data_IF_497095663180
#
_entry.id   IF_497095663180
#
_cell.length_a   1.000
_cell.length_b   1.000
_cell.length_c   1.000
_cell.angle_alpha   90.00
_cell.angle_beta   90.00
_cell.angle_gamma   90.00
#
_symmetry.space_group_name_H-M   'P 1'
#
loop_
_entity.id
_entity.type
_entity.pdbx_description
1 polymer ?
#
# COMPACT_ATOMS: atom_id res chain seq x y z
N UNK A 1 1.93 -13.09 -7.39
CA UNK A 1 2.28 -14.18 -7.72
C UNK A 1 1.13 -14.81 -6.65
N UNK A 2 1.07 -14.80 -5.19
CA UNK A 2 -0.08 -15.51 -4.28
C UNK A 2 -1.44 -14.87 -4.55
N UNK A 3 -1.05 -13.69 -4.62
CA UNK A 3 -2.82 -13.19 -5.27
C UNK A 3 -3.32 -13.86 -5.89
N UNK A 4 -2.66 -14.06 -7.43
CA UNK A 4 -3.46 -14.52 -8.32
C UNK A 4 -3.45 -16.36 -7.83
N UNK A 5 -2.97 -17.02 -7.45
CA UNK A 5 -2.68 -18.37 -6.37
C UNK A 5 -4.24 -18.61 -6.18
N UNK A 6 -4.21 -17.53 -5.02
CA UNK A 6 -5.28 -17.29 -4.83
C UNK A 6 -6.76 -17.43 -5.38
N UNK A 7 -6.34 -16.44 -6.12
CA UNK A 7 -7.79 -16.48 -7.06
C UNK A 7 -7.95 -17.28 -8.11
N UNK A 8 -6.93 -18.05 -8.34
CA UNK A 8 -7.50 -19.16 -9.63
C UNK A 8 -7.64 -20.71 -8.78
N UNK A 9 -8.24 -20.48 -7.58
CA UNK A 9 -8.54 -21.86 -6.94
C UNK A 9 -10.12 -21.35 -6.57
N UNK A 10 -11.59 -22.19 -6.29
CA UNK A 10 -12.61 -21.92 -5.58
C UNK A 10 -12.05 -22.05 -4.33
N UNK A 11 -11.31 -22.84 -4.00
CA UNK A 11 -11.12 -23.25 -1.93
C UNK A 11 -9.84 -22.89 -2.52
N UNK A 12 -9.14 -22.25 -1.61
CA UNK A 12 -7.43 -21.75 -1.57
C UNK A 12 -7.49 -22.12 -0.50
N UNK A 13 -6.17 -22.92 -1.26
CA UNK A 13 -5.15 -23.69 -0.19
C UNK A 13 -4.81 -22.84 1.39
N UNK A 14 -4.87 -23.10 2.59
CA UNK A 14 -4.79 -22.23 3.96
C UNK A 14 -3.16 -21.91 3.76
N UNK A 15 -2.86 -22.99 3.09
CA UNK A 15 -0.90 -22.23 3.75
C UNK A 15 -0.86 -21.02 2.44
N UNK A 16 -1.07 -20.91 1.18
CA UNK A 16 -0.94 -19.90 0.36
C UNK A 16 -1.28 -18.69 0.96
N UNK A 17 -2.61 -18.86 2.05
CA UNK A 17 -3.05 -17.59 2.48
C UNK A 17 -2.42 -17.15 3.51
N UNK A 18 -1.83 -18.40 4.25
CA UNK A 18 -1.00 -18.09 5.59
C UNK A 18 0.49 -16.94 5.04
N UNK A 19 0.47 -17.23 4.12
CA UNK A 19 1.75 -17.35 3.45
C UNK A 19 1.81 -15.48 2.68
N UNK A 20 0.31 -15.17 2.33
CA UNK A 20 0.47 -13.94 1.74
C UNK A 20 0.36 -12.60 3.26
N UNK A 21 -0.48 -13.51 4.47
CA UNK A 21 -0.34 -12.65 5.51
C UNK A 21 1.13 -12.31 6.13
N UNK A 22 2.09 -13.48 6.22
CA UNK A 22 3.36 -13.21 6.71
C UNK A 22 3.76 -12.24 5.75
N UNK A 23 3.67 -12.53 4.35
CA UNK A 23 4.17 -11.44 3.54
C UNK A 23 3.35 -9.76 4.23
N UNK A 24 2.61 -9.83 4.07
CA UNK A 24 1.91 -8.42 4.41
C UNK A 24 2.24 -7.74 5.65
N UNK A 25 2.30 -8.49 6.57
CA UNK A 25 2.74 -8.53 7.97
C UNK A 25 4.62 -8.24 8.18
N UNK A 26 5.61 -8.39 6.75
CA UNK A 26 6.75 -8.29 6.35
C UNK A 26 7.08 -7.27 5.99
N UNK A 27 5.90 -6.86 5.24
CA UNK A 27 6.19 -5.54 4.03
C UNK A 27 5.49 -4.64 5.34
N UNK A 28 4.44 -4.75 6.10
CA UNK A 28 4.51 -3.75 7.27
C UNK A 28 5.43 -3.58 7.83
N UNK A 29 5.78 -4.08 8.74
CA UNK A 29 6.94 -3.77 9.49
C UNK A 29 8.13 -3.88 8.96
N UNK A 30 8.82 -4.11 7.75
CA UNK A 30 9.36 -3.13 6.65
C UNK A 30 9.68 -1.72 6.46
N UNK A 31 8.09 -1.27 6.28
CA UNK A 31 8.22 -0.16 5.84
C UNK A 31 7.73 0.67 7.09
N UNK A 32 7.16 0.36 8.25
CA UNK A 32 7.55 1.40 9.28
C UNK A 32 9.24 0.96 9.94
N UNK A 33 9.78 0.07 10.24
CA UNK A 33 11.40 0.46 9.83
C UNK A 33 12.26 1.72 9.23
N UNK A 34 11.84 1.30 7.92
CA UNK A 34 12.35 2.29 6.80
C UNK A 34 11.68 3.43 7.58
N UNK A 35 10.55 3.87 7.60
CA UNK A 35 9.89 5.22 7.77
C UNK A 35 10.45 5.40 9.60
N UNK A 36 10.79 4.80 10.23
CA UNK A 36 11.33 5.50 11.44
C UNK A 36 12.79 5.61 11.17
N UNK A 37 13.46 5.32 10.65
CA UNK A 37 15.12 5.41 10.08
C UNK A 37 14.65 6.49 8.74
N UNK A 38 14.09 6.69 8.18
CA UNK A 38 13.74 8.51 7.41
C UNK A 38 13.55 9.52 8.45
N UNK A 39 12.56 9.21 8.89
CA UNK A 39 12.35 10.41 9.97
C UNK A 39 13.66 10.79 11.20
N UNK A 40 14.04 9.50 11.59
CA UNK A 40 15.80 9.50 12.11
C UNK A 40 16.81 10.94 11.86
N UNK A 41 16.65 10.33 10.22
CA UNK A 41 17.91 11.10 9.02
C UNK A 41 16.99 12.87 9.31
N UNK A 42 16.08 12.82 9.36
CA UNK A 42 15.28 14.13 8.81
C UNK A 42 15.98 14.77 10.21
N UNK A 43 15.65 14.45 11.56
CA UNK A 43 15.59 15.01 12.58
C UNK A 43 17.19 15.57 13.12
N UNK A 44 18.06 14.65 12.17
CA UNK A 44 19.59 14.91 12.36
C UNK A 44 20.01 15.97 11.24
N UNK A 45 19.75 16.10 10.75
CA UNK A 45 19.18 17.50 9.09
C UNK A 45 18.59 18.74 9.52
N UNK A 46 17.55 18.87 10.27
CA UNK A 46 17.10 19.57 10.88
C UNK A 46 17.72 20.15 12.60
N UNK A 47 18.44 19.30 12.81
CA UNK A 47 19.47 19.84 14.24
C UNK A 47 20.69 20.25 13.72
N UNK A 48 21.49 19.95 12.35
CA UNK A 48 22.53 20.13 12.13
C UNK A 48 22.64 22.01 11.53
N UNK A 49 21.44 21.91 10.81
CA UNK A 49 20.87 22.83 10.30
C UNK A 49 20.98 24.44 11.05
N UNK A 50 20.15 24.11 12.12
CA UNK A 50 20.00 24.75 13.38
C UNK A 50 21.42 25.23 13.80
N UNK A 51 22.62 25.08 13.51
CA UNK A 51 24.22 24.71 14.20
C UNK A 51 24.60 25.73 12.65
N UNK A 52 24.03 25.95 12.08
CA UNK A 52 24.40 26.97 11.04
C UNK A 52 25.59 25.81 10.03
N UNK A 53 25.56 24.52 10.20
CA UNK A 53 26.71 23.75 9.99
C UNK A 53 26.06 23.32 8.21
N UNK A 54 27.05 24.01 7.25
CA UNK A 54 26.82 24.05 5.91
C UNK A 54 28.04 23.40 5.38
N UNK A 55 28.40 21.91 5.98
CA UNK A 55 29.21 20.88 5.52
C UNK A 55 28.64 19.95 4.13
N UNK A 56 29.62 19.83 3.48
CA UNK A 56 29.93 18.31 2.74
C UNK A 56 28.70 17.45 2.84
N UNK A 57 29.20 16.91 4.25
CA UNK A 57 28.26 15.63 4.83
C UNK A 57 26.85 16.03 5.26
N UNK A 58 26.70 16.90 5.54
CA UNK A 58 25.25 17.63 5.63
C UNK A 58 24.27 17.75 4.60
N UNK A 59 25.04 18.05 3.09
CA UNK A 59 24.76 18.26 1.82
C UNK A 59 24.30 16.16 1.11
N UNK A 60 25.46 15.96 1.82
CA UNK A 60 24.77 14.36 0.96
C UNK A 60 23.83 13.52 2.05
N UNK A 61 23.98 13.72 3.42
CA UNK A 61 22.74 13.03 3.96
C UNK A 61 21.56 13.89 3.44
N UNK A 62 21.21 15.37 3.11
CA UNK A 62 19.83 15.81 2.42
C UNK A 62 19.62 14.79 0.88
N UNK A 63 20.90 14.72 0.76
CA UNK A 63 20.96 14.26 -0.86
C UNK A 63 20.28 12.27 -0.45
N UNK A 64 20.56 12.12 0.02
CA UNK A 64 20.77 10.59 0.45
C UNK A 64 18.89 10.42 1.39
N UNK A 65 18.90 11.08 2.20
CA UNK A 65 17.40 11.41 2.59
C UNK A 65 16.24 11.28 1.44
N UNK A 66 16.41 12.43 0.53
CA UNK A 66 15.44 12.89 -0.60
C UNK A 66 15.51 11.19 -1.27
N UNK A 67 16.28 11.34 -1.63
CA UNK A 67 16.39 9.73 -2.65
C UNK A 67 16.08 8.40 -2.56
N UNK A 68 16.54 8.51 -1.15
CA UNK A 68 15.70 6.81 -0.34
C UNK A 68 13.80 7.56 0.24
N UNK A 69 13.78 8.39 0.29
CA UNK A 69 12.26 8.86 0.82
C UNK A 69 11.69 8.74 -0.75
N UNK A 70 11.90 8.99 -1.80
CA UNK A 70 11.52 8.99 -2.70
C UNK A 70 11.08 7.34 -3.40
N UNK A 71 12.15 6.74 -3.30
CA UNK A 71 12.27 5.37 -3.71
C UNK A 71 11.21 4.87 -2.37
N UNK A 72 11.16 5.16 -1.49
CA UNK A 72 10.35 4.20 -0.47
C UNK A 72 8.66 5.00 -0.82
N UNK A 73 8.27 5.91 -1.26
CA UNK A 73 7.24 6.41 -1.43
C UNK A 73 6.92 5.30 -2.99
N UNK A 74 7.95 5.75 -4.08
CA UNK A 74 7.81 4.75 -5.13
C UNK A 74 7.60 3.18 -5.10
N UNK A 75 7.57 2.46 -4.10
CA UNK A 75 7.86 0.83 -3.68
C UNK A 75 6.19 0.92 -3.35
N UNK A 76 6.03 1.62 -2.25
CA UNK A 76 4.90 1.64 -1.79
C UNK A 76 3.35 2.14 -2.12
N UNK A 77 4.09 2.56 -3.57
CA UNK A 77 2.54 3.29 -3.94
C UNK A 77 2.42 2.20 -5.29
N UNK A 78 3.62 1.08 -5.83
CA UNK A 78 3.18 0.01 -6.16
C UNK A 78 2.82 -1.15 -5.23
N UNK A 79 2.85 -0.88 -4.01
CA UNK A 79 2.37 -2.15 -3.18
C UNK A 79 0.90 -1.92 -3.33
N UNK A 80 0.50 -0.28 -3.20
CA UNK A 80 -1.05 0.00 -2.99
C UNK A 80 -1.73 -0.30 -4.21
N UNK A 81 -1.22 -0.09 -5.13
CA UNK A 81 -1.56 -1.01 -6.55
C UNK A 81 -2.25 -2.15 -6.42
N UNK A 82 -1.42 -2.54 -6.30
CA UNK A 82 -1.09 -4.13 -6.23
C UNK A 82 -2.14 -5.21 -5.15
N UNK A 83 -2.59 -3.91 -4.08
CA UNK A 83 -3.38 -4.37 -2.96
C UNK A 83 -4.74 -3.79 -3.83
N UNK A 84 -5.24 -2.68 -4.67
CA UNK A 84 -6.25 -2.50 -5.17
C UNK A 84 -6.70 -3.42 -6.12
N UNK A 85 -5.68 -3.23 -6.94
CA UNK A 85 -5.85 -4.37 -7.93
C UNK A 85 -6.81 -5.36 -7.72
N UNK A 86 -6.26 -6.49 -6.96
CA UNK A 86 -6.13 -7.51 -6.25
C UNK A 86 -7.92 -7.47 -5.34
N UNK A 87 -8.00 -5.97 -4.82
CA UNK A 87 -9.59 -5.85 -4.05
C UNK A 87 -10.46 -5.93 -5.28
N UNK A 88 -10.34 -5.36 -7.00
CA UNK A 88 -10.90 -5.46 -7.93
C UNK A 88 -11.33 -6.95 -8.20
N UNK A 89 -10.49 -7.68 -8.29
CA UNK A 89 -10.58 -8.86 -8.82
C UNK A 89 -11.14 -10.26 -7.58
N UNK A 90 -11.10 -9.92 -6.52
CA UNK A 90 -11.89 -10.18 -5.02
C UNK A 90 -13.50 -9.69 -5.43
N UNK A 91 -13.58 -8.38 -5.47
CA UNK A 91 -14.71 -8.13 -6.07
C UNK A 91 -15.75 -8.59 -7.47
N UNK A 92 -14.92 -8.59 -8.77
CA UNK A 92 -15.66 -9.11 -9.62
C UNK A 92 -15.83 -10.99 -9.11
N UNK A 93 -15.08 -11.36 -8.66
CA UNK A 93 -15.27 -12.43 -8.16
C UNK A 93 -16.87 -12.75 -7.45
N UNK A 94 -16.68 -12.34 -6.37
CA UNK A 94 -18.49 -12.34 -5.37
C UNK A 94 -19.56 -11.68 -6.42
N UNK A 95 -19.06 -10.82 -7.53
CA UNK A 95 -19.94 -10.36 -8.60
C UNK A 95 -20.57 -11.74 -9.08
N UNK A 96 -19.83 -12.36 -9.89
CA UNK A 96 -19.68 -13.59 -10.63
C UNK A 96 -20.61 -14.19 -9.85
N UNK A 97 -20.23 -14.84 -8.62
CA UNK A 97 -20.68 -15.69 -7.56
C UNK A 97 -22.31 -15.62 -7.46
N UNK A 98 -22.67 -14.35 -7.07
CA UNK A 98 -23.99 -13.83 -7.14
C UNK A 98 -24.45 -14.16 -8.35
N UNK A 99 -24.05 -13.74 -9.44
CA UNK A 99 -24.92 -13.97 -10.92
C UNK A 99 -25.04 -15.45 -11.14
N UNK A 100 -24.08 -16.16 -10.38
CA UNK A 100 -24.62 -17.75 -10.56
C UNK A 100 -25.43 -18.07 -10.26
N UNK A 101 -25.99 -17.67 -8.55
CA UNK A 101 -27.01 -17.95 -8.00
C UNK A 101 -28.03 -17.21 -8.12
N UNK A 102 -27.96 -16.73 -9.34
CA UNK A 102 -29.33 -16.03 -9.54
C UNK A 102 -29.65 -14.51 -9.38
N UNK A 103 -28.64 -13.80 -8.27
CA UNK A 103 -29.06 -12.23 -7.84
C UNK A 103 -27.62 -11.82 -8.51
N UNK A 104 -28.44 -11.16 -10.24
CA UNK A 104 -27.96 -9.97 -10.71
C UNK A 104 -27.39 -8.97 -10.32
N UNK A 105 -26.26 -8.38 -9.55
CA UNK A 105 -25.87 -7.35 -8.98
C UNK A 105 -24.69 -6.31 -10.01
N UNK A 106 -25.24 -5.13 -9.60
CA UNK A 106 -24.44 -3.96 -10.31
C UNK A 106 -23.26 -3.79 -9.92
N UNK A 107 -22.53 -3.32 -10.02
CA UNK A 107 -20.98 -2.51 -9.52
C UNK A 107 -21.12 -1.45 -7.88
N UNK A 108 -22.14 -0.56 -7.95
CA UNK A 108 -22.59 0.33 -7.19
C UNK A 108 -23.26 -0.58 -5.72
N UNK A 109 -24.22 -1.09 -6.39
CA UNK A 109 -25.02 -2.27 -5.61
C UNK A 109 -24.15 -3.14 -4.66
N UNK A 110 -22.63 -3.54 -5.69
CA UNK A 110 -21.84 -4.62 -4.76
C UNK A 110 -21.07 -4.10 -3.92
N UNK A 111 -20.56 -2.57 -4.47
CA UNK A 111 -19.89 -1.72 -3.29
C UNK A 111 -20.65 -1.25 -1.89
N UNK A 112 -21.71 -1.08 -2.04
CA UNK A 112 -22.71 -0.74 -0.73
C UNK A 112 -22.96 -1.89 0.01
N UNK A 113 -22.42 -3.17 -0.74
CA UNK A 113 -22.79 -4.57 -0.04
C UNK A 113 -21.62 -4.93 1.17
N UNK A 114 -20.22 -4.54 0.71
CA UNK A 114 -19.24 -4.32 0.91
C UNK A 114 -18.96 -3.55 1.96
N UNK A 115 -19.32 -2.28 1.75
CA UNK A 115 -19.02 -1.25 2.86
C UNK A 115 -20.14 -1.39 3.79
N UNK A 116 -21.24 -2.58 3.87
CA UNK A 116 -22.14 -2.81 5.21
C UNK A 116 -21.53 -3.47 5.96
N UNK A 117 -19.87 -4.28 5.40
CA UNK A 117 -19.16 -5.22 6.42
C UNK A 117 -19.80 -6.34 7.16
N UNK A 118 -21.01 -6.73 6.39
CA UNK A 118 -22.12 -7.66 7.14
C UNK A 118 -21.98 -9.18 5.80
N UNK A 119 -21.39 -10.20 6.05
CA UNK A 119 -21.37 -10.95 5.38
C UNK A 119 -23.20 -11.24 4.68
N UNK A 120 -24.38 -11.97 5.83
CA UNK A 120 -25.28 -11.53 5.62
C UNK A 120 -26.05 -11.06 4.27
N UNK A 121 -25.48 -10.16 3.94
CA UNK A 121 -25.74 -9.29 2.62
C UNK A 121 -26.04 -9.88 1.74
N UNK A 122 -25.33 -10.73 1.48
CA UNK A 122 -24.49 -11.88 0.32
C UNK A 122 -25.39 -13.14 0.59
N UNK A 123 -25.98 -13.61 1.96
CA UNK A 123 -26.39 -14.42 2.05
C UNK A 123 -28.09 -14.43 1.05
N UNK A 124 -28.64 -12.95 1.69
CA UNK A 124 -30.27 -12.45 1.38
C UNK A 124 -30.51 -12.79 0.37
N UNK A 125 -31.96 -13.85 0.14
CA UNK A 125 -32.32 -13.69 -1.12
C UNK A 125 -31.67 -15.34 -2.20
N UNK A 126 -30.56 -16.11 -1.19
CA UNK A 126 -30.09 -17.22 -1.85
C UNK A 126 -30.79 -18.30 -1.54
N UNK A 127 -31.45 -19.46 -2.06
CA UNK A 127 -31.94 -20.46 -1.80
C UNK A 127 -30.66 -21.59 -1.38
N UNK A 128 -30.49 -21.74 -0.38
CA UNK A 128 -29.53 -22.41 0.52
C UNK A 128 -29.49 -24.34 0.00
N UNK A 129 -30.77 -24.56 -0.50
CA UNK A 129 -31.32 -26.30 -0.80
C UNK A 129 -30.15 -27.17 -1.41
N UNK A 130 -29.15 -26.13 -2.54
CA UNK A 130 -28.19 -27.13 -3.18
C UNK A 130 -26.87 -26.81 -2.50
N UNK A 131 -26.15 -28.20 -2.61
CA UNK A 131 -24.74 -28.03 -2.45
C UNK A 131 -23.45 -27.12 -3.05
N UNK A 132 -23.96 -26.75 -4.25
CA UNK A 132 -23.75 -25.30 -5.64
C UNK A 132 -23.99 -24.35 -4.70
N UNK A 133 -25.02 -24.03 -4.14
CA UNK A 133 -25.58 -22.43 -3.55
C UNK A 133 -24.45 -22.60 -2.04
N UNK A 134 -24.56 -23.56 -1.10
CA UNK A 134 -23.39 -23.47 -0.04
C UNK A 134 -22.33 -23.51 -0.46
N UNK A 135 -21.37 -24.22 -1.69
CA UNK A 135 -20.17 -23.84 -1.79
C UNK A 135 -19.71 -22.63 -2.86
N UNK A 136 -20.95 -21.90 -2.89
CA UNK A 136 -20.66 -20.77 -3.63
C UNK A 136 -20.59 -19.48 -2.89
N UNK A 137 -21.70 -19.36 -1.25
CA UNK A 137 -22.00 -18.94 -0.66
C UNK A 137 -20.30 -18.70 0.18
N UNK A 138 -19.50 -20.06 0.58
CA UNK A 138 -18.44 -20.22 0.88
C UNK A 138 -17.29 -19.28 0.62
N UNK A 139 -17.35 -19.20 -0.73
CA UNK A 139 -16.30 -18.53 -1.65
C UNK A 139 -16.54 -16.99 -1.35
N UNK A 140 -18.15 -16.00 -1.74
CA UNK A 140 -18.16 -15.36 -1.23
C UNK A 140 -17.98 -14.90 0.02
N UNK A 141 -18.07 -15.47 1.22
CA UNK A 141 -17.35 -15.31 2.68
C UNK A 141 -15.88 -15.28 2.32
N UNK A 142 -15.33 -16.04 2.06
CA UNK A 142 -13.83 -15.99 1.53
C UNK A 142 -13.35 -14.91 1.50
N UNK A 143 -13.66 -14.29 0.28
CA UNK A 143 -13.44 -13.46 -0.80
C UNK A 143 -13.74 -12.21 -0.07
N UNK A 144 -14.75 -11.58 0.51
CA UNK A 144 -15.31 -10.85 1.68
C UNK A 144 -14.17 -10.39 2.72
N UNK A 145 -13.71 -11.65 3.31
CA UNK A 145 -12.29 -11.84 4.32
C UNK A 145 -11.97 -11.23 3.82
N UNK A 146 -11.03 -11.63 2.29
CA UNK A 146 -9.80 -11.16 2.18
C UNK A 146 -9.95 -9.58 1.94
N UNK A 147 -11.10 -8.68 0.84
CA UNK A 147 -11.08 -7.46 1.06
C UNK A 147 -11.27 -7.16 1.99
N UNK A 148 -11.24 -7.48 3.37
CA UNK A 148 -11.37 -6.69 4.75
C UNK A 148 -9.97 -6.39 5.05
N UNK A 149 -9.39 -7.62 5.30
CA UNK A 149 -8.07 -7.51 4.65
C UNK A 149 -7.09 -6.77 4.03
N UNK A 150 -7.75 -6.64 3.10
CA UNK A 150 -6.56 -5.47 2.23
C UNK A 150 -7.36 -3.83 2.61
N UNK A 151 -8.34 -3.97 3.05
CA UNK A 151 -8.86 -2.63 2.99
C UNK A 151 -8.19 -1.65 4.40
N UNK A 152 -8.08 -2.95 5.48
CA UNK A 152 -7.11 -2.14 6.86
C UNK A 152 -5.56 -2.59 6.52
N UNK A 153 -4.98 -3.10 5.32
CA UNK A 153 -4.05 -2.63 4.78
C UNK A 153 -3.58 -1.53 4.01
N UNK A 154 -4.70 -1.00 3.23
CA UNK A 154 -4.74 -0.11 2.55
C UNK A 154 -5.18 1.66 3.34
N UNK A 155 -5.82 1.18 4.09
CA UNK A 155 -6.01 1.89 5.28
C UNK A 155 -4.39 2.52 6.56
N UNK A 156 -3.67 1.28 6.52
CA UNK A 156 -2.61 1.73 6.82
C UNK A 156 -1.48 2.65 6.17
N UNK A 157 -1.60 1.89 4.38
CA UNK A 157 -0.57 2.72 4.27
C UNK A 157 -0.97 4.19 3.90
N UNK A 158 -2.01 4.55 3.45
CA UNK A 158 -2.85 6.39 3.60
C UNK A 158 -2.24 6.66 4.63
N UNK A 159 -2.44 6.31 5.67
CA UNK A 159 -1.39 6.74 6.99
C UNK A 159 0.16 7.29 6.72
N UNK A 160 0.57 6.16 6.16
CA UNK A 160 2.02 6.12 6.02
C UNK A 160 2.60 7.24 4.78
N UNK A 161 1.21 7.64 3.78
CA UNK A 161 1.39 8.34 2.78
C UNK A 161 1.29 9.60 3.52
N UNK A 162 0.51 9.93 4.53
CA UNK A 162 0.38 11.55 4.71
C UNK A 162 1.78 11.79 5.24
N UNK A 163 1.71 11.02 6.10
CA UNK A 163 3.28 11.15 6.61
C UNK A 163 4.25 11.20 5.59
N UNK A 164 4.32 10.73 4.60
CA UNK A 164 5.59 10.84 3.84
C UNK A 164 5.04 12.05 2.66
N UNK A 165 3.95 12.12 2.24
CA UNK A 165 3.83 13.75 1.40
C UNK A 165 4.01 15.23 1.98
N UNK A 166 4.14 15.27 3.41
CA UNK A 166 4.88 16.40 3.90
C UNK A 166 6.32 15.95 3.77
N UNK A 167 6.84 15.23 4.02
CA UNK A 167 8.32 15.16 3.58
C UNK A 167 8.67 15.26 2.35
N UNK A 168 8.04 14.89 1.05
CA UNK A 168 8.19 14.92 0.11
C UNK A 168 8.05 16.27 -0.60
N UNK A 169 6.92 17.18 -0.33
CA UNK A 169 6.94 18.39 -0.53
C UNK A 169 7.73 19.43 -0.19
N UNK A 170 7.85 19.23 1.48
CA UNK A 170 9.55 20.15 1.66
C UNK A 170 10.39 20.02 1.06
N UNK A 171 11.04 19.43 0.35
CA UNK A 171 12.34 18.64 -0.36
C UNK A 171 12.25 19.38 -1.66
N UNK A 172 11.20 19.69 -2.34
CA UNK A 172 11.81 20.54 -3.35
C UNK A 172 12.55 21.80 -3.67
N UNK A 173 11.95 22.33 -2.67
CA UNK A 173 13.46 23.71 -2.54
C UNK A 173 14.53 23.01 -2.39
N UNK A 174 14.98 22.09 -1.82
CA UNK A 174 16.02 21.84 -1.43
C UNK A 174 17.48 21.09 -2.34
N UNK A 175 16.67 20.55 -3.14
CA UNK A 175 17.38 19.96 -3.78
C UNK A 175 17.93 20.48 -5.13
N UNK A 176 16.99 21.71 -5.58
CA UNK A 176 17.30 22.81 -6.25
C UNK A 176 18.60 24.08 -5.75
N UNK A 177 18.85 23.80 -4.29
CA UNK A 177 19.69 24.61 -3.24
C UNK A 177 21.23 23.40 -3.53
N UNK A 178 20.75 22.55 -4.08
CA UNK A 178 21.95 21.34 -3.42
C UNK A 178 22.64 21.51 -4.85
N UNK A 179 22.26 21.41 -6.70
CA UNK A 179 22.47 21.90 -7.64
C UNK A 179 23.36 23.02 -7.91
N UNK A 180 22.56 23.90 -7.01
CA UNK A 180 23.50 25.28 -7.14
C UNK A 180 24.29 25.44 -6.42
N UNK A 181 24.63 24.73 -4.95
CA UNK A 181 25.56 24.66 -4.57
C UNK A 181 26.72 23.50 -4.61
N UNK A 182 26.29 22.66 -5.81
CA UNK A 182 27.39 21.72 -6.23
C UNK A 182 27.92 22.71 -7.61
N UNK A 183 27.23 23.16 -8.08
CA UNK A 183 27.86 24.32 -9.10
C UNK A 183 28.75 25.35 -8.90
N UNK A 184 28.55 25.75 -7.80
CA UNK A 184 28.96 26.67 -7.79
C UNK A 184 30.40 26.51 -6.44
N UNK A 185 30.06 25.20 -5.74
CA UNK A 185 31.14 24.25 -5.78
C UNK A 185 32.55 23.87 -6.63
N UNK A 186 32.06 24.17 -7.82
CA UNK A 186 33.33 23.64 -8.73
C UNK A 186 33.78 25.42 -9.05
N UNK A 187 33.39 26.16 -9.10
CA UNK A 187 33.72 27.29 -9.29
C UNK A 187 34.90 28.23 -7.76
N UNK A 188 34.99 26.98 -6.64
CA UNK A 188 35.89 27.52 -5.79
C UNK A 188 37.35 27.00 -5.81
N UNK A 189 37.48 25.66 -6.45
CA UNK A 189 38.20 25.02 -6.57
C UNK A 189 39.26 25.47 -8.19
N UNK A 190 37.79 26.00 -9.58
CA UNK A 190 38.51 26.64 -10.41
C UNK A 190 39.36 27.98 -10.48
N UNK A 191 38.93 28.58 -9.54
CA UNK A 191 39.76 29.47 -9.18
C UNK A 191 40.99 29.86 -8.21
N UNK A 192 41.55 28.74 -7.85
CA UNK A 192 42.50 28.27 -6.65
C UNK A 192 43.67 27.73 -7.90
#
# INVERSE_FOLDING_TARGET
>A
KKHSAILSAPQTDEKTKQELEDLMADIKKNANRVRGKLKGIEQNIEQEEQQNKSSADLRIRKTQHSTLSRKFVEVMTEYNRTQTDYRERCKGRIQRQLEITGRPTNDDELEKMLEEGNSSVFTQGIIMETQQAKQTLADIEARHQDIMKLETSIKELHDMFMDMAMLVESQGEMIDRIEYHVEHAMDYVQTA
#
